data_IF_817254650525
#
_entry.id   IF_817254650525
#
_cell.length_a   1.000
_cell.length_b   1.000
_cell.length_c   1.000
_cell.angle_alpha   90.00
_cell.angle_beta   90.00
_cell.angle_gamma   90.00
#
_symmetry.space_group_name_H-M   'P 1'
#
loop_
_entity.id
_entity.type
_entity.pdbx_description
1 polymer ?
#
# COMPACT_ATOMS: atom_id res chain seq x y z
N UNK A 1 22.33 -25.97 7.63
CA UNK A 1 21.27 -24.95 7.88
C UNK A 1 20.47 -24.54 7.00
N UNK A 2 19.37 -25.08 7.06
CA UNK A 2 18.48 -24.50 5.57
C UNK A 2 18.08 -23.00 5.98
N UNK A 3 18.17 -22.74 4.50
CA UNK A 3 17.80 -21.55 3.99
C UNK A 3 16.72 -20.92 4.61
N UNK A 4 15.76 -21.31 5.54
CA UNK A 4 14.71 -20.83 6.37
C UNK A 4 14.75 -20.82 7.58
N UNK A 5 15.75 -20.90 8.46
CA UNK A 5 15.74 -21.46 9.83
C UNK A 5 16.72 -21.01 10.56
N UNK A 6 16.22 -19.53 11.75
CA UNK A 6 17.51 -19.03 12.64
C UNK A 6 18.03 -20.38 13.31
N UNK A 7 19.45 -20.67 13.32
CA UNK A 7 19.61 -22.07 13.48
C UNK A 7 19.58 -21.90 15.13
N UNK A 8 19.09 -22.33 16.02
CA UNK A 8 18.82 -22.54 17.58
C UNK A 8 18.54 -24.22 17.96
N UNK A 9 17.19 -24.62 17.17
CA UNK A 9 17.11 -25.73 17.10
C UNK A 9 17.26 -26.57 15.86
N UNK A 10 17.90 -27.82 15.15
CA UNK A 10 18.14 -28.59 13.92
C UNK A 10 17.60 -29.97 13.87
N UNK A 11 17.87 -30.53 12.52
CA UNK A 11 17.53 -31.57 12.18
C UNK A 11 19.17 -32.43 12.65
N UNK A 12 19.26 -33.55 12.99
CA UNK A 12 20.32 -34.26 13.11
C UNK A 12 20.11 -35.54 12.28
N UNK A 13 21.16 -36.59 12.32
CA UNK A 13 20.76 -37.74 11.70
C UNK A 13 20.20 -38.07 10.88
N UNK A 14 20.55 -37.08 9.76
CA UNK A 14 19.62 -37.46 8.19
C UNK A 14 18.03 -37.02 8.93
N UNK A 15 17.71 -36.03 9.58
CA UNK A 15 16.14 -35.87 10.31
C UNK A 15 15.86 -36.93 11.16
N UNK A 16 16.31 -37.88 11.57
CA UNK A 16 16.37 -38.87 12.65
C UNK A 16 15.93 -38.39 14.17
N UNK A 17 16.83 -37.17 14.64
CA UNK A 17 16.16 -36.58 16.16
C UNK A 17 16.33 -35.09 15.74
N UNK A 18 15.67 -34.18 16.30
CA UNK A 18 15.97 -32.62 16.56
C UNK A 18 16.71 -32.93 17.45
N UNK A 19 17.19 -31.26 17.74
CA UNK A 19 18.72 -31.32 18.46
C UNK A 19 18.88 -29.71 18.80
N UNK A 20 19.45 -29.03 19.70
CA UNK A 20 19.89 -27.86 19.61
C UNK A 20 21.74 -27.73 19.13
N UNK A 21 21.54 -26.67 18.39
CA UNK A 21 22.78 -26.13 17.96
C UNK A 21 24.48 -25.88 18.69
N UNK A 22 24.07 -26.74 20.29
CA UNK A 22 25.28 -27.01 21.39
C UNK A 22 25.05 -28.28 20.99
N UNK A 23 24.66 -29.29 20.54
CA UNK A 23 24.44 -30.63 20.56
C UNK A 23 23.82 -31.10 21.59
N UNK A 24 23.19 -30.71 22.34
CA UNK A 24 21.80 -31.33 23.33
C UNK A 24 20.44 -31.99 22.31
N UNK A 25 20.66 -33.20 22.77
CA UNK A 25 19.41 -33.98 22.08
C UNK A 25 18.10 -33.35 22.85
N UNK A 26 17.04 -33.46 21.66
CA UNK A 26 15.52 -32.80 22.10
C UNK A 26 14.85 -33.75 22.02
N UNK A 27 14.44 -34.36 21.08
CA UNK A 27 13.67 -35.46 20.94
C UNK A 27 14.02 -36.48 19.80
N UNK A 28 13.90 -37.97 19.69
CA UNK A 28 14.29 -38.61 18.33
C UNK A 28 12.49 -38.90 17.92
N UNK A 29 12.74 -38.79 16.46
CA UNK A 29 11.90 -38.98 15.82
C UNK A 29 10.70 -39.77 15.66
N UNK A 30 9.48 -39.93 15.60
CA UNK A 30 8.48 -41.37 15.45
C UNK A 30 7.84 -41.07 14.59
N UNK A 31 6.76 -41.87 14.04
CA UNK A 31 7.41 -43.35 13.94
C UNK A 31 7.80 -43.67 12.42
N UNK A 32 8.63 -44.69 13.22
CA UNK A 32 9.57 -45.35 12.03
C UNK A 32 9.29 -46.42 10.54
N UNK A 33 9.87 -46.55 9.85
CA UNK A 33 9.67 -47.74 9.19
C UNK A 33 10.38 -48.97 9.88
N UNK A 34 10.02 -50.02 8.85
CA UNK A 34 10.51 -51.04 9.98
C UNK A 34 11.96 -51.50 9.75
N UNK A 35 12.71 -50.71 9.46
CA UNK A 35 14.46 -50.39 9.47
C UNK A 35 14.90 -50.03 10.75
N UNK A 36 13.43 -48.84 11.61
CA UNK A 36 13.94 -48.32 12.87
C UNK A 36 14.54 -46.60 12.16
N UNK A 37 14.14 -46.15 10.82
CA UNK A 37 14.29 -45.29 10.37
C UNK A 37 12.90 -44.34 10.46
N UNK A 38 12.99 -43.07 10.48
CA UNK A 38 11.70 -42.38 11.00
C UNK A 38 11.17 -42.18 9.13
N UNK A 39 9.91 -42.59 9.42
CA UNK A 39 9.21 -42.69 8.04
C UNK A 39 9.35 -41.22 7.33
N UNK A 40 8.25 -41.12 6.02
CA UNK A 40 7.95 -40.02 5.47
C UNK A 40 7.51 -38.52 6.52
N UNK A 41 6.29 -39.13 7.16
CA UNK A 41 5.44 -38.51 8.21
C UNK A 41 6.36 -37.66 9.07
N UNK A 42 7.44 -38.81 9.92
CA UNK A 42 8.30 -37.92 11.32
C UNK A 42 8.76 -37.47 10.66
N UNK A 43 9.88 -37.35 9.21
CA UNK A 43 10.63 -36.47 8.81
C UNK A 43 9.99 -35.47 8.90
N UNK A 44 8.69 -34.90 8.18
CA UNK A 44 7.81 -34.03 7.83
C UNK A 44 7.46 -33.08 9.25
N UNK A 45 6.70 -34.04 10.47
CA UNK A 45 6.66 -33.18 11.98
C UNK A 45 7.89 -32.57 12.38
N UNK A 46 9.27 -33.75 12.24
CA UNK A 46 10.08 -33.18 12.56
C UNK A 46 10.95 -32.03 12.37
N UNK A 47 10.68 -31.57 10.81
CA UNK A 47 10.82 -30.24 10.53
C UNK A 47 10.17 -28.80 10.67
N UNK A 48 8.64 -29.62 11.12
CA UNK A 48 7.80 -28.58 11.44
C UNK A 48 7.99 -28.35 13.09
N UNK A 49 8.21 -29.14 13.84
CA UNK A 49 9.05 -28.98 15.06
C UNK A 49 10.13 -27.69 15.14
N UNK A 50 11.28 -27.85 14.46
CA UNK A 50 12.47 -27.03 14.28
C UNK A 50 12.00 -25.76 13.67
N UNK A 51 11.09 -25.72 12.99
CA UNK A 51 10.35 -24.40 12.06
C UNK A 51 9.77 -24.17 13.20
N UNK A 52 8.74 -24.31 13.58
CA UNK A 52 7.78 -23.45 14.79
C UNK A 52 8.35 -23.04 15.96
N UNK A 53 9.23 -23.89 16.56
CA UNK A 53 10.31 -23.34 17.40
C UNK A 53 10.78 -22.28 17.53
N UNK A 54 11.26 -22.55 15.67
CA UNK A 54 12.78 -21.47 15.72
C UNK A 54 11.76 -19.85 15.18
N UNK A 55 10.82 -19.99 14.98
CA UNK A 55 9.95 -18.69 14.82
C UNK A 55 9.53 -18.20 15.91
N UNK A 56 9.08 -19.24 17.18
CA UNK A 56 8.68 -18.95 18.35
C UNK A 56 9.51 -18.75 19.46
N UNK A 57 11.10 -18.51 19.02
CA UNK A 57 12.28 -18.32 19.84
C UNK A 57 12.08 -16.92 20.56
N UNK A 58 12.28 -16.06 21.91
CA UNK A 58 12.35 -15.52 22.31
C UNK A 58 10.60 -14.87 23.00
N UNK A 59 9.83 -15.66 23.15
CA UNK A 59 8.47 -15.63 23.36
C UNK A 59 8.57 -16.90 24.77
N UNK A 60 7.78 -16.75 26.13
CA UNK A 60 8.03 -17.09 27.41
C UNK A 60 6.65 -18.18 26.86
N UNK A 61 6.72 -19.12 26.78
CA UNK A 61 6.31 -20.88 26.67
C UNK A 61 5.12 -20.58 27.23
N UNK A 62 4.90 -20.08 28.51
CA UNK A 62 3.66 -19.63 29.27
C UNK A 62 2.44 -19.02 28.67
N UNK A 63 2.96 -18.38 27.67
CA UNK A 63 2.04 -17.36 26.72
C UNK A 63 1.18 -18.23 25.35
N UNK A 64 2.11 -19.74 25.55
CA UNK A 64 1.86 -19.98 23.71
C UNK A 64 1.31 -21.67 24.57
N UNK A 65 1.25 -21.92 26.09
CA UNK A 65 0.56 -22.93 26.22
C UNK A 65 -0.70 -23.01 26.14
N UNK A 66 -1.57 -24.23 25.88
CA UNK A 66 -2.88 -23.74 25.93
C UNK A 66 -3.80 -22.72 25.24
N UNK A 67 -2.98 -22.07 24.12
CA UNK A 67 -4.13 -21.10 23.68
C UNK A 67 -3.65 -21.47 21.72
N UNK A 68 -4.92 -21.19 21.38
CA UNK A 68 -4.43 -21.20 20.03
C UNK A 68 -3.75 -19.85 18.98
N UNK A 69 -3.31 -19.98 18.07
CA UNK A 69 -2.13 -18.97 17.27
C UNK A 69 -3.01 -17.69 17.52
N UNK A 70 -4.29 -17.93 16.80
CA UNK A 70 -4.79 -16.35 16.97
C UNK A 70 -4.90 -16.03 17.75
N UNK A 71 -5.37 -16.22 19.71
CA UNK A 71 -5.24 -16.04 20.77
C UNK A 71 -3.87 -15.40 21.17
N UNK A 72 -2.66 -16.11 21.11
CA UNK A 72 -1.46 -15.78 21.04
C UNK A 72 -1.07 -14.53 20.36
N UNK A 73 -1.71 -14.57 18.91
CA UNK A 73 -1.48 -12.96 17.75
C UNK A 73 -1.79 -12.06 18.55
N UNK A 74 -3.41 -12.39 18.95
CA UNK A 74 -3.93 -10.89 19.59
C UNK A 74 -3.42 -10.26 20.87
N UNK A 75 -2.94 -11.35 21.74
CA UNK A 75 -1.94 -11.20 22.89
C UNK A 75 -0.99 -10.06 22.40
N UNK A 76 -0.31 -10.94 21.77
CA UNK A 76 1.28 -10.00 21.21
C UNK A 76 0.70 -8.67 20.50
N UNK A 77 -0.06 -8.37 19.51
CA UNK A 77 -0.68 -7.37 19.22
C UNK A 77 -1.28 -6.55 19.87
N UNK A 78 -0.24 -5.95 20.62
CA UNK A 78 -0.50 -4.80 21.70
C UNK A 78 -1.44 -4.02 21.39
N UNK A 79 -2.78 -4.27 21.33
CA UNK A 79 -3.69 -2.91 21.57
C UNK A 79 -3.64 -1.88 22.97
N UNK A 80 -2.78 -1.20 22.90
CA UNK A 80 -2.31 -0.04 24.03
C UNK A 80 -3.35 0.38 24.76
N UNK A 81 -4.05 0.92 23.98
CA UNK A 81 -5.19 1.19 24.24
C UNK A 81 -6.74 1.00 23.45
N UNK A 82 -7.75 0.73 23.63
CA UNK A 82 -9.22 1.04 23.25
C UNK A 82 -9.54 1.69 24.19
N UNK A 83 -9.44 3.23 23.81
CA UNK A 83 -10.97 4.40 24.51
C UNK A 83 -11.95 4.54 23.45
N UNK A 84 -13.26 4.68 23.52
CA UNK A 84 -14.23 4.62 23.33
C UNK A 84 -14.95 5.99 23.66
N UNK A 85 -14.25 7.09 23.60
CA UNK A 85 -14.66 8.14 24.41
C UNK A 85 -14.60 9.50 23.67
N UNK A 86 -13.70 9.32 22.16
CA UNK A 86 -13.88 10.21 20.76
C UNK A 86 -13.39 9.81 19.64
N UNK A 87 -13.80 8.21 19.92
CA UNK A 87 -13.57 7.65 17.99
C UNK A 87 -12.69 6.82 18.51
N UNK A 88 -12.24 5.68 17.32
CA UNK A 88 -11.46 4.31 17.73
C UNK A 88 -9.81 4.55 17.16
N UNK A 89 -8.97 4.98 17.96
CA UNK A 89 -7.72 5.27 17.70
C UNK A 89 -7.42 3.77 18.63
N UNK A 90 -6.78 3.18 17.01
CA UNK A 90 -6.03 2.34 16.83
C UNK A 90 -4.51 2.00 17.21
N UNK A 91 -3.83 2.19 18.66
CA UNK A 91 -2.37 2.22 18.21
C UNK A 91 -2.11 0.87 18.07
N UNK A 92 -0.95 0.43 17.02
CA UNK A 92 -0.66 -0.71 16.54
C UNK A 92 0.66 -0.67 16.36
N UNK A 93 1.30 -1.55 17.60
CA UNK A 93 3.18 -1.29 17.00
C UNK A 93 3.90 -2.66 16.79
N UNK A 94 4.47 -2.82 16.68
CA UNK A 94 5.31 -4.54 16.11
C UNK A 94 5.01 -4.67 14.55
N UNK A 95 4.83 -6.61 14.64
CA UNK A 95 4.22 -7.01 13.70
C UNK A 95 2.77 -6.55 13.29
N UNK A 96 1.59 -5.88 13.86
CA UNK A 96 0.76 -5.37 13.87
C UNK A 96 0.23 -4.40 12.56
N UNK A 97 1.40 -3.45 12.58
CA UNK A 97 1.31 -2.40 12.17
C UNK A 97 1.91 -3.03 10.91
N UNK A 98 2.86 -3.51 10.23
CA UNK A 98 3.52 -4.63 9.21
C UNK A 98 2.46 -5.20 8.60
N UNK A 99 1.56 -6.16 9.10
CA UNK A 99 0.72 -7.08 8.32
C UNK A 99 -0.44 -6.17 8.18
N UNK A 100 -0.48 -4.92 8.47
CA UNK A 100 -1.50 -4.23 8.07
C UNK A 100 -0.87 -3.52 6.88
N UNK A 101 0.17 -2.80 6.87
CA UNK A 101 0.73 -2.31 5.89
C UNK A 101 1.24 -3.05 4.64
N UNK A 102 1.52 -4.16 4.85
CA UNK A 102 1.10 -5.75 3.68
C UNK A 102 -0.43 -6.06 3.19
N UNK A 103 -1.27 -6.08 3.79
CA UNK A 103 -2.49 -5.76 3.63
C UNK A 103 -2.72 -4.89 2.66
N UNK A 104 -2.83 -3.87 2.73
CA UNK A 104 -2.83 -2.68 2.07
C UNK A 104 -1.79 -2.48 0.92
N UNK A 105 -0.55 -3.03 0.90
CA UNK A 105 -0.07 -3.27 -0.28
C UNK A 105 -0.63 -4.24 -1.16
N UNK A 106 -0.67 -5.41 -0.59
CA UNK A 106 -1.46 -6.22 -1.30
C UNK A 106 -2.61 -5.76 -1.98
N UNK A 107 -3.46 -5.40 -1.80
CA UNK A 107 -4.46 -4.57 -1.85
C UNK A 107 -3.94 -3.35 -3.25
N UNK A 108 -3.36 -2.60 -2.76
CA UNK A 108 -2.11 -2.19 -3.77
C UNK A 108 -1.62 -2.44 -5.46
N UNK A 109 -1.66 -3.60 -5.22
CA UNK A 109 -1.03 -4.60 -6.32
C UNK A 109 -2.05 -5.15 -7.01
N UNK A 110 -2.96 -5.74 -6.28
CA UNK A 110 -4.39 -6.28 -6.85
C UNK A 110 -5.47 -5.49 -7.75
N UNK A 111 -5.61 -4.20 -7.10
CA UNK A 111 -6.04 -2.93 -7.61
C UNK A 111 -5.52 -2.78 -8.89
N UNK A 112 -4.34 -3.10 -9.79
CA UNK A 112 -3.78 -2.21 -10.13
C UNK A 112 -3.26 -0.79 -10.29
N UNK A 113 -3.27 -0.50 -8.98
CA UNK A 113 -2.73 1.13 -8.79
C UNK A 113 -1.39 0.99 -9.01
N UNK A 114 -1.11 2.07 -9.74
CA UNK A 114 0.27 2.00 -10.52
C UNK A 114 1.39 3.21 -9.71
N UNK A 115 0.17 4.34 -8.57
CA UNK A 115 0.75 5.44 -8.09
C UNK A 115 0.43 5.66 -6.84
N UNK A 116 -0.85 5.49 -6.55
CA UNK A 116 -1.59 6.41 -5.32
C UNK A 116 -3.09 5.26 -5.20
N UNK A 117 -3.02 4.84 -3.96
CA UNK A 117 -4.14 4.34 -3.70
C UNK A 117 -5.51 4.97 -2.53
N UNK A 118 -6.67 5.06 -2.70
CA UNK A 118 -7.31 6.09 -1.62
C UNK A 118 -8.20 5.34 -0.94
N UNK A 119 -8.55 4.95 0.12
CA UNK A 119 -9.51 4.30 0.91
C UNK A 119 -10.22 5.23 1.22
N UNK A 120 -11.71 5.38 0.97
CA UNK A 120 -12.61 5.95 1.54
C UNK A 120 -13.27 5.44 2.92
N UNK A 121 -13.71 6.18 4.22
CA UNK A 121 -14.24 5.05 5.05
C UNK A 121 -15.64 6.84 5.85
N UNK A 122 -15.90 6.42 6.04
CA UNK A 122 -17.20 7.23 7.18
C UNK A 122 -17.15 6.71 8.75
N UNK A 123 -17.21 7.61 9.85
CA UNK A 123 -16.82 7.65 11.22
C UNK A 123 -17.90 8.79 12.02
N UNK A 124 -18.95 8.40 12.69
CA UNK A 124 -19.51 8.65 13.48
C UNK A 124 -19.56 10.16 13.43
N UNK A 125 -18.47 10.70 14.50
CA UNK A 125 -17.87 11.54 14.76
C UNK A 125 -16.74 12.44 14.20
N UNK A 126 -16.39 12.05 13.06
CA UNK A 126 -15.61 12.90 12.01
C UNK A 126 -15.76 12.82 10.53
N UNK A 127 -17.22 12.45 10.82
CA UNK A 127 -17.96 12.39 9.01
C UNK A 127 -16.66 11.62 8.31
N UNK A 128 -16.99 11.56 6.80
CA UNK A 128 -16.31 10.52 5.93
C UNK A 128 -14.93 11.14 5.48
N UNK A 129 -14.18 10.51 5.78
CA UNK A 129 -12.64 10.58 5.72
C UNK A 129 -11.85 9.57 4.59
N UNK A 130 -10.89 10.40 4.76
CA UNK A 130 -9.95 9.23 3.46
C UNK A 130 -8.80 9.27 3.93
N UNK A 131 -8.32 8.15 3.42
CA UNK A 131 -6.95 7.86 3.93
C UNK A 131 -6.65 7.40 2.43
N UNK A 132 -5.02 7.99 2.28
CA UNK A 132 -4.47 8.02 0.82
C UNK A 132 -2.83 7.41 0.95
N UNK A 133 -2.58 6.29 0.29
CA UNK A 133 -0.82 5.60 0.30
C UNK A 133 -0.75 6.01 -1.18
N UNK A 134 0.55 6.48 -1.10
CA UNK A 134 1.34 6.91 -2.17
C UNK A 134 2.74 6.29 -2.41
N UNK A 135 3.56 5.60 -3.35
CA UNK A 135 4.77 5.16 -4.12
C UNK A 135 5.17 6.33 -4.02
N UNK A 136 6.49 6.41 -2.66
CA UNK A 136 7.90 7.22 -2.75
C UNK A 136 8.39 7.45 -3.75
N UNK A 137 8.54 7.34 -5.20
CA UNK A 137 9.20 8.07 -6.32
C UNK A 137 7.91 8.27 -7.02
N UNK A 138 6.34 7.99 -6.74
CA UNK A 138 5.46 8.93 -7.48
C UNK A 138 5.22 10.23 -6.97
N UNK A 139 4.66 11.10 -8.05
CA UNK A 139 4.11 12.66 -7.83
C UNK A 139 2.91 12.60 -6.72
N UNK A 140 2.84 13.35 -5.28
CA UNK A 140 1.61 13.30 -4.97
C UNK A 140 0.48 14.22 -5.25
N UNK A 141 -0.29 14.18 -4.48
CA UNK A 141 -1.60 14.99 -5.32
C UNK A 141 -1.57 16.07 -5.11
N UNK A 142 -0.43 16.68 -4.29
CA UNK A 142 -0.50 17.64 -3.80
C UNK A 142 0.20 18.33 -4.72
N UNK A 143 1.85 17.81 -5.42
CA UNK A 143 2.75 18.40 -6.67
C UNK A 143 1.76 18.05 -7.92
N UNK A 144 0.69 16.77 -8.46
CA UNK A 144 0.09 16.90 -9.47
C UNK A 144 -0.86 18.37 -9.66
N UNK A 145 -1.57 18.42 -8.83
CA UNK A 145 -2.49 19.81 -8.07
C UNK A 145 -1.02 21.16 -8.75
N UNK A 146 -0.14 21.03 -8.07
CA UNK A 146 0.56 22.21 -8.49
C UNK A 146 1.64 21.87 -9.70
N UNK A 147 1.56 20.88 -10.61
CA UNK A 147 2.00 21.09 -11.70
C UNK A 147 0.75 21.36 -12.72
N UNK A 148 -0.49 20.59 -12.63
CA UNK A 148 -1.28 20.62 -13.27
C UNK A 148 -1.94 22.53 -13.36
N UNK A 149 -2.26 23.16 -11.65
CA UNK A 149 -1.80 24.43 -11.87
C UNK A 149 -1.10 25.30 -12.76
N UNK A 150 0.58 25.57 -12.42
CA UNK A 150 1.41 25.94 -13.31
C UNK A 150 0.90 25.56 -14.98
N UNK A 151 0.63 24.27 -15.53
CA UNK A 151 0.22 24.41 -16.94
C UNK A 151 -1.18 24.84 -17.42
N UNK A 152 -2.12 24.91 -16.02
CA UNK A 152 -3.55 25.77 -16.56
C UNK A 152 -2.75 26.95 -16.67
N UNK A 153 -1.89 27.46 -15.90
CA UNK A 153 -1.63 29.22 -15.78
C UNK A 153 -1.09 29.55 -16.93
N UNK A 154 0.00 29.17 -17.14
CA UNK A 154 0.83 29.07 -18.76
C UNK A 154 -0.43 29.31 -20.18
N UNK A 155 -1.25 28.28 -19.95
CA UNK A 155 -2.57 27.98 -21.28
C UNK A 155 -3.32 29.15 -21.20
N UNK A 156 -3.38 29.83 -19.98
CA UNK A 156 -4.75 31.00 -19.64
C UNK A 156 -3.96 32.14 -19.83
N UNK A 157 -1.93 31.92 -20.07
CA UNK A 157 -1.39 33.55 -20.60
C UNK A 157 -1.51 33.49 -21.76
N UNK A 158 -1.36 31.93 -22.29
CA UNK A 158 -1.50 32.18 -24.07
C UNK A 158 -2.19 32.36 -24.43
N UNK A 159 -3.53 31.95 -23.92
CA UNK A 159 -5.46 32.52 -24.35
C UNK A 159 -5.81 34.01 -24.05
N UNK A 160 -5.28 34.85 -22.96
CA UNK A 160 -5.01 36.05 -23.01
C UNK A 160 -4.36 36.68 -24.19
N UNK A 161 -3.53 36.17 -24.54
CA UNK A 161 -2.43 36.93 -25.38
C UNK A 161 -3.20 36.94 -26.81
N UNK A 162 -3.91 35.82 -27.69
CA UNK A 162 -4.66 35.29 -28.21
C UNK A 162 -5.90 36.22 -28.34
N UNK A 163 -6.49 36.42 -27.29
CA UNK A 163 -7.41 37.37 -26.65
C UNK A 163 -7.15 38.80 -26.59
N UNK A 164 -5.92 39.12 -26.71
CA UNK A 164 -5.45 40.45 -26.89
C UNK A 164 -5.13 40.70 -28.39
N UNK A 165 -5.22 39.67 -29.21
CA UNK A 165 -5.01 40.02 -30.99
C UNK A 165 -6.70 39.97 -31.60
N UNK A 166 -7.20 39.36 -30.78
CA UNK A 166 -8.32 39.14 -31.36
C UNK A 166 -9.31 40.52 -31.11
N UNK A 167 -8.73 41.13 -29.54
CA UNK A 167 -9.64 43.09 -29.58
C UNK A 167 -8.54 43.82 -30.10
N UNK A 168 -7.24 43.67 -30.78
CA UNK A 168 -6.57 44.74 -31.54
C UNK A 168 -6.80 44.39 -33.44
N UNK A 169 -8.28 43.57 -33.67
CA UNK A 169 -8.09 43.09 -34.77
C UNK A 169 -9.14 42.35 -35.71
N UNK A 170 -9.86 42.92 -36.65
CA UNK A 170 -11.35 42.77 -37.04
C UNK A 170 -11.71 40.91 -37.39
N UNK A 171 -10.43 39.64 -37.73
CA UNK A 171 -10.40 38.71 -38.06
C UNK A 171 -9.28 38.27 -39.00
N UNK A 172 -9.43 37.17 -39.45
CA UNK A 172 -8.36 36.97 -39.83
C UNK A 172 -9.46 37.04 -41.93
N UNK A 173 -8.29 38.04 -42.80
CA UNK A 173 -8.89 38.34 -44.71
C UNK A 173 -8.13 37.12 -45.13
N UNK A 174 -8.91 37.00 -46.58
CA UNK A 174 -8.57 36.14 -47.45
C UNK A 174 -9.02 34.12 -46.48
N UNK A 175 -9.63 34.27 -45.30
CA UNK A 175 -10.18 32.77 -45.12
C UNK A 175 -11.10 31.86 -46.18
N UNK A 176 -12.44 33.44 -46.65
CA UNK A 176 -13.65 32.69 -46.88
C UNK A 176 -13.06 32.71 -48.45
N UNK A 177 -12.20 33.39 -49.03
CA UNK A 177 -11.64 33.02 -50.72
C UNK A 177 -12.31 33.82 -51.51
N UNK A 178 -12.83 34.65 -50.44
CA UNK A 178 -13.44 35.98 -51.22
C UNK A 178 -13.45 37.19 -51.02
N UNK A 179 -12.85 37.61 -50.03
CA UNK A 179 -12.42 38.94 -49.81
C UNK A 179 -12.96 39.34 -48.97
N UNK A 180 -13.60 38.54 -47.99
CA UNK A 180 -14.45 39.13 -46.84
C UNK A 180 -13.42 38.62 -45.85
N UNK A 181 -13.43 39.91 -44.77
CA UNK A 181 -12.51 38.70 -43.47
C UNK A 181 -13.59 37.79 -42.27
N UNK A 182 -13.54 36.78 -42.05
CA UNK A 182 -13.72 36.09 -41.48
C UNK A 182 -13.38 36.44 -39.78
N UNK A 183 -14.67 36.74 -39.06
CA UNK A 183 -14.59 37.31 -37.66
C UNK A 183 -14.28 36.66 -36.82
N UNK A 184 -13.71 36.87 -35.42
CA UNK A 184 -13.08 36.17 -34.76
C UNK A 184 -14.26 35.39 -33.84
N UNK A 185 -15.45 35.68 -33.93
CA UNK A 185 -16.64 35.06 -33.64
C UNK A 185 -16.76 33.97 -34.03
N UNK A 186 -16.36 33.60 -35.57
CA UNK A 186 -16.77 32.74 -36.44
C UNK A 186 -15.49 31.87 -36.38
N UNK A 187 -14.43 32.04 -35.95
CA UNK A 187 -13.46 31.32 -36.34
C UNK A 187 -12.97 30.42 -35.12
N UNK A 188 -12.82 31.62 -33.96
CA UNK A 188 -12.33 31.23 -32.45
C UNK A 188 -13.27 31.12 -31.57
N UNK A 189 -14.54 31.21 -31.85
CA UNK A 189 -15.97 31.33 -30.45
C UNK A 189 -15.69 30.20 -29.06
N UNK A 190 -14.92 29.77 -29.18
CA UNK A 190 -14.36 28.81 -28.04
C UNK A 190 -13.08 29.53 -26.86
N UNK A 191 -12.40 30.55 -27.55
CA UNK A 191 -11.67 31.88 -26.70
C UNK A 191 -12.12 31.97 -25.41
N UNK A 192 -13.44 33.32 -25.40
CA UNK A 192 -14.24 33.42 -24.85
C UNK A 192 -14.37 32.67 -23.99
N UNK A 193 -15.37 31.30 -24.14
CA UNK A 193 -15.84 30.49 -23.00
C UNK A 193 -14.47 29.25 -21.72
N UNK A 194 -13.69 29.55 -23.05
CA UNK A 194 -12.34 29.03 -22.19
C UNK A 194 -11.78 29.66 -21.16
N UNK A 195 -11.77 31.28 -21.26
CA UNK A 195 -10.99 32.26 -20.38
C UNK A 195 -12.48 32.02 -19.47
N UNK A 196 -13.47 32.25 -19.63
CA UNK A 196 -14.71 32.47 -18.58
C UNK A 196 -14.33 30.94 -17.57
N UNK A 197 -13.95 30.15 -18.25
CA UNK A 197 -14.25 28.88 -17.70
C UNK A 197 -13.20 28.86 -16.54
N UNK A 198 -12.08 29.35 -17.00
CA UNK A 198 -10.91 29.63 -16.01
C UNK A 198 -11.20 30.60 -14.70
N UNK A 199 -11.59 31.46 -15.16
CA UNK A 199 -11.91 32.48 -14.24
C UNK A 199 -13.00 32.28 -13.12
N UNK A 200 -13.77 31.73 -13.68
CA UNK A 200 -15.36 30.86 -12.62
C UNK A 200 -14.65 30.08 -11.55
N UNK A 201 -13.80 29.29 -11.99
CA UNK A 201 -13.06 27.90 -11.34
C UNK A 201 -11.72 28.79 -10.19
N UNK A 202 -11.72 29.76 -9.88
CA UNK A 202 -11.09 30.09 -8.98
C UNK A 202 -12.11 31.51 -8.17
N UNK A 203 -13.73 31.09 -8.14
CA UNK A 203 -14.18 31.66 -7.29
C UNK A 203 -14.58 30.56 -6.27
#
# INVERSE_FOLDING_TARGET
>A
MSEHTKGLLALFRNGQSVGAADGTGVCEVWPRDENGFPDGEGRANARRIVACWNLLDGYDTKELEGVSLAEFVAKQAYLNEMTTNDGLNISMSGMALQMVAASFAGQFKANGATNYLELSGNHPETGPFTITMQRTHGLTPAQKLAAMTKQRDVLCEALNGVQGVMNNSQGVAGWHQNGAIATWDELLPEVATALEFVEGEQS
#
